data_IF_293535149797
#
_entry.id   IF_293535149797
#
_cell.length_a   1.000
_cell.length_b   1.000
_cell.length_c   1.000
_cell.angle_alpha   90.00
_cell.angle_beta   90.00
_cell.angle_gamma   90.00
#
_symmetry.space_group_name_H-M   'P 1'
#
loop_
_entity.id
_entity.type
_entity.pdbx_description
1 polymer ?
#
# COMPACT_ATOMS: atom_id res chain seq x y z
N UNK A 1 -6.64 -20.37 15.91
CA UNK A 1 -6.38 -19.07 16.85
C UNK A 1 -6.46 -19.74 18.34
N UNK A 2 -5.65 -20.74 18.89
CA UNK A 2 -6.29 -21.24 20.22
C UNK A 2 -5.75 -19.82 21.09
N UNK A 3 -7.12 -19.64 22.17
CA UNK A 3 -6.62 -18.65 23.54
C UNK A 3 -7.04 -17.11 22.68
N UNK A 4 -7.58 -16.50 21.61
CA UNK A 4 -8.14 -15.60 21.19
C UNK A 4 -9.05 -15.29 20.38
N UNK A 5 -9.95 -16.65 20.39
CA UNK A 5 -11.58 -16.42 20.40
C UNK A 5 -12.23 -16.61 21.91
N UNK A 6 -13.56 -15.87 21.83
CA UNK A 6 -14.12 -15.03 22.57
C UNK A 6 -15.72 -16.08 22.68
N UNK A 7 -16.47 -16.06 23.42
CA UNK A 7 -17.80 -17.11 23.59
C UNK A 7 -18.67 -16.46 22.77
N UNK A 8 -18.25 -15.55 21.90
CA UNK A 8 -19.17 -15.03 20.92
C UNK A 8 -19.03 -15.69 19.30
N UNK A 9 -17.79 -16.52 19.26
CA UNK A 9 -17.23 -16.79 18.22
C UNK A 9 -16.54 -15.84 17.20
N UNK A 10 -15.86 -14.76 18.49
CA UNK A 10 -15.46 -13.78 18.00
C UNK A 10 -13.69 -13.34 18.31
N UNK A 11 -13.27 -12.66 17.56
CA UNK A 11 -11.91 -12.53 17.90
C UNK A 11 -11.45 -11.11 18.31
N UNK A 12 -11.07 -10.57 19.23
CA UNK A 12 -11.16 -9.33 19.59
C UNK A 12 -9.32 -8.69 19.58
N UNK A 13 -9.08 -8.28 18.29
CA UNK A 13 -7.94 -7.63 18.56
C UNK A 13 -7.89 -6.14 19.22
N UNK A 14 -6.29 -5.84 19.77
CA UNK A 14 -6.07 -4.88 19.98
C UNK A 14 -5.17 -3.66 19.08
N UNK A 15 -5.78 -2.67 18.48
CA UNK A 15 -4.98 -1.89 18.06
C UNK A 15 -4.71 -0.74 18.68
N UNK A 16 -3.31 -0.57 18.62
CA UNK A 16 -2.90 0.55 19.18
C UNK A 16 -2.43 1.77 18.14
N UNK A 17 -3.16 2.89 18.90
CA UNK A 17 -2.62 4.26 18.00
C UNK A 17 -1.26 4.83 18.45
N UNK A 18 -0.71 4.60 19.23
CA UNK A 18 0.82 4.91 20.33
C UNK A 18 1.57 3.28 19.89
N UNK A 19 2.84 3.88 19.47
CA UNK A 19 3.60 2.54 19.37
C UNK A 19 4.79 2.64 17.80
N UNK A 20 4.05 2.93 16.91
CA UNK A 20 5.01 2.67 15.57
C UNK A 20 5.29 4.11 15.66
N UNK A 21 7.10 4.29 14.95
CA UNK A 21 7.54 5.71 14.73
C UNK A 21 7.21 6.32 13.18
N UNK A 22 5.94 5.31 12.67
CA UNK A 22 5.90 6.24 11.47
C UNK A 22 4.23 6.56 11.35
N UNK A 23 3.81 6.59 12.84
CA UNK A 23 2.21 6.60 12.86
C UNK A 23 1.26 5.49 12.71
N UNK A 24 2.00 4.34 11.99
CA UNK A 24 1.31 3.10 11.67
C UNK A 24 0.24 2.54 13.05
N UNK A 25 -1.20 2.15 12.75
CA UNK A 25 -1.54 1.51 13.81
C UNK A 25 -0.82 0.06 13.86
N UNK A 26 -0.46 -0.19 15.17
CA UNK A 26 0.06 -1.57 15.70
C UNK A 26 -0.95 -2.65 16.47
N UNK A 27 -1.58 -3.59 15.68
CA UNK A 27 -2.37 -4.72 16.11
C UNK A 27 -1.32 -5.99 17.02
N UNK A 28 -2.11 -6.08 17.98
CA UNK A 28 -1.72 -7.58 18.83
C UNK A 28 -2.84 -8.22 19.77
N UNK A 29 -2.75 -9.44 19.80
CA UNK A 29 -3.51 -10.22 20.46
C UNK A 29 -4.99 -10.72 20.09
N UNK A 30 -4.92 -11.13 18.43
CA UNK A 30 -3.70 -11.69 17.97
C UNK A 30 -3.31 -10.39 17.06
N UNK A 31 -2.18 -10.77 16.81
CA UNK A 31 -1.40 -9.82 15.57
C UNK A 31 -2.62 -9.92 14.09
N UNK A 32 -3.00 -9.22 13.60
CA UNK A 32 -3.90 -9.30 12.24
C UNK A 32 -3.45 -8.76 11.56
N UNK A 33 -2.43 -8.03 11.56
CA UNK A 33 -1.76 -7.23 10.35
C UNK A 33 -0.68 -8.39 9.98
N UNK A 34 -0.13 -9.39 10.67
CA UNK A 34 0.60 -10.45 9.66
C UNK A 34 0.11 -11.50 9.79
N UNK A 35 -0.86 -11.41 8.91
CA UNK A 35 -1.61 -12.60 8.54
C UNK A 35 -0.04 -13.84 7.85
N UNK A 36 -0.19 -15.02 7.79
CA UNK A 36 0.35 -16.13 7.12
C UNK A 36 -0.21 -15.91 5.41
N UNK A 37 1.52 -15.48 4.46
CA UNK A 37 0.98 -16.02 3.70
C UNK A 37 0.61 -16.97 2.79
N UNK A 38 -0.24 -17.35 1.80
CA UNK A 38 -0.97 -18.53 1.21
C UNK A 38 0.15 -19.25 1.02
N UNK A 39 0.26 -20.57 1.86
CA UNK A 39 0.90 -21.53 1.41
C UNK A 39 0.51 -23.08 0.99
N UNK A 40 0.75 -22.85 -0.08
CA UNK A 40 0.40 -23.75 -1.10
C UNK A 40 0.20 -25.80 -0.46
N UNK A 41 0.72 -26.01 0.83
CA UNK A 41 0.86 -27.09 1.68
C UNK A 41 -0.04 -27.44 2.30
N UNK A 42 -0.54 -25.74 2.93
CA UNK A 42 -2.12 -25.86 3.68
C UNK A 42 -2.85 -26.46 3.00
N UNK A 43 -4.08 -27.00 3.62
CA UNK A 43 -5.01 -27.20 2.66
C UNK A 43 -6.47 -25.86 2.31
N UNK A 44 -6.08 -25.33 3.37
CA UNK A 44 -6.64 -24.16 3.41
C UNK A 44 -6.16 -22.91 3.17
N UNK A 45 -6.47 -21.54 3.01
CA UNK A 45 -6.09 -20.03 3.37
C UNK A 45 -6.02 -20.16 4.41
N UNK A 46 -5.33 -18.97 5.51
CA UNK A 46 -5.75 -18.86 6.67
C UNK A 46 -6.52 -17.50 6.69
N UNK A 47 -6.74 -16.66 5.64
CA UNK A 47 -7.90 -15.61 5.52
C UNK A 47 -9.44 -16.58 5.50
N UNK A 48 -9.72 -17.40 5.03
CA UNK A 48 -10.90 -18.56 5.10
C UNK A 48 -11.59 -18.65 6.47
N UNK A 49 -10.46 -18.78 7.68
CA UNK A 49 -11.12 -19.07 9.09
C UNK A 49 -12.44 -17.75 9.49
N UNK A 50 -11.88 -16.66 8.44
CA UNK A 50 -12.76 -15.64 9.36
C UNK A 50 -13.85 -15.16 8.04
N UNK A 51 -14.42 -15.57 8.59
CA UNK A 51 -16.29 -15.73 8.06
C UNK A 51 -17.31 -14.07 8.70
N UNK A 52 -18.13 -13.84 7.27
CA UNK A 52 -19.32 -12.89 7.63
C UNK A 52 -20.39 -13.75 8.21
N UNK A 53 -21.12 -13.34 9.83
CA UNK A 53 -22.04 -13.84 10.12
C UNK A 53 -23.23 -13.90 8.73
N UNK A 54 -24.20 -15.33 8.96
CA UNK A 54 -25.50 -14.61 8.23
C UNK A 54 -25.94 -14.41 8.30
N UNK A 55 -26.31 -13.60 6.83
CA UNK A 55 -27.05 -12.36 6.04
C UNK A 55 -26.28 -11.73 6.14
N UNK A 56 -24.80 -11.99 6.18
CA UNK A 56 -23.81 -10.35 5.57
C UNK A 56 -22.73 -11.01 5.03
N UNK A 57 -21.95 -9.71 4.43
CA UNK A 57 -20.80 -10.36 3.74
C UNK A 57 -19.61 -9.16 4.38
N UNK A 58 -18.41 -9.95 4.17
CA UNK A 58 -16.91 -9.02 4.05
C UNK A 58 -16.64 -8.38 3.12
N UNK A 59 -16.62 -6.85 3.31
CA UNK A 59 -15.86 -6.07 2.03
C UNK A 59 -14.78 -5.90 2.18
N UNK A 60 -13.23 -6.09 1.83
CA UNK A 60 -12.13 -5.62 2.17
C UNK A 60 -11.77 -4.85 1.05
N UNK A 61 -11.35 -3.41 1.59
CA UNK A 61 -11.34 -2.07 0.79
C UNK A 61 -10.07 -1.70 0.85
N UNK A 62 -9.06 -1.76 -0.19
CA UNK A 62 -7.39 -1.82 -0.52
C UNK A 62 -7.20 -0.64 -1.66
N UNK A 63 -5.98 0.03 -0.91
CA UNK A 63 -5.70 1.04 -2.08
C UNK A 63 -4.65 0.62 -2.96
N UNK A 64 -4.96 0.57 -3.82
CA UNK A 64 -4.20 0.53 -5.31
C UNK A 64 -2.49 1.73 -4.85
N UNK A 65 -1.73 0.87 -5.14
CA UNK A 65 -0.59 1.03 -4.85
C UNK A 65 -0.36 2.49 -3.88
N UNK A 66 -0.69 2.61 -3.07
CA UNK A 66 -0.93 3.66 -2.10
C UNK A 66 0.59 4.35 -1.54
N UNK A 67 1.56 3.62 -1.17
CA UNK A 67 2.89 4.11 -1.09
C UNK A 67 3.67 4.75 -2.49
N UNK A 68 3.30 4.22 -3.73
CA UNK A 68 3.73 4.64 -4.91
C UNK A 68 2.63 6.07 -5.13
N UNK A 69 1.73 6.26 -4.93
CA UNK A 69 1.01 7.12 -5.01
C UNK A 69 1.85 8.40 -4.05
N UNK A 70 1.85 8.05 -3.16
CA UNK A 70 2.45 9.08 -1.87
C UNK A 70 3.73 9.09 -2.22
N UNK A 71 4.73 8.53 -2.99
CA UNK A 71 5.93 8.50 -3.77
C UNK A 71 5.56 9.89 -4.79
N UNK A 72 5.00 9.75 -6.18
CA UNK A 72 4.69 10.57 -6.80
C UNK A 72 4.16 11.74 -6.40
N UNK A 73 3.47 12.17 -5.23
CA UNK A 73 3.08 13.24 -4.35
C UNK A 73 4.63 13.48 -3.86
N UNK A 74 5.09 13.14 -3.39
CA UNK A 74 6.38 13.96 -2.18
C UNK A 74 7.39 14.03 -3.41
N UNK A 75 7.62 13.70 -4.73
CA UNK A 75 8.65 13.67 -5.39
C UNK A 75 8.25 14.68 -6.32
N UNK A 76 6.96 14.91 -6.70
CA UNK A 76 6.29 15.15 -7.66
C UNK A 76 7.25 14.90 -9.16
N UNK A 77 7.35 13.32 -9.21
CA UNK A 77 8.16 13.51 -10.35
C UNK A 77 6.83 13.05 -11.53
N UNK A 78 6.98 13.85 -12.63
CA UNK A 78 6.34 14.02 -13.68
C UNK A 78 6.12 12.76 -14.40
N UNK A 79 6.73 11.78 -14.40
CA UNK A 79 6.54 10.76 -14.86
C UNK A 79 5.73 9.50 -14.27
N UNK A 80 6.27 9.39 -12.85
CA UNK A 80 4.94 9.13 -11.73
C UNK A 80 3.71 9.37 -11.89
N UNK A 81 4.16 10.83 -12.20
CA UNK A 81 2.40 11.30 -12.04
C UNK A 81 1.94 11.42 -13.32
N UNK A 82 2.37 10.90 -14.17
CA UNK A 82 1.56 10.79 -15.83
C UNK A 82 1.18 9.25 -15.87
N UNK A 83 2.08 8.46 -15.02
CA UNK A 83 1.81 7.19 -15.37
C UNK A 83 0.55 6.72 -14.30
N UNK A 84 0.37 7.10 -13.54
CA UNK A 84 -0.97 7.33 -12.41
C UNK A 84 -2.08 7.88 -13.01
N UNK A 85 -1.82 9.40 -13.87
CA UNK A 85 -3.06 9.39 -14.50
C UNK A 85 -3.15 8.65 -15.89
N UNK A 86 -2.61 7.77 -16.89
CA UNK A 86 -3.04 7.13 -17.68
C UNK A 86 -2.82 5.63 -17.48
N UNK A 87 -3.32 5.57 -15.96
CA UNK A 87 -3.85 4.10 -15.54
C UNK A 87 -2.36 3.11 -15.83
N UNK A 88 -1.41 3.43 -15.73
CA UNK A 88 -0.21 2.40 -15.83
C UNK A 88 0.24 1.73 -15.06
N UNK A 89 0.53 0.30 -15.53
CA UNK A 89 1.19 -0.87 -14.12
C UNK A 89 2.33 -0.29 -13.92
N UNK A 90 2.67 0.35 -12.92
CA UNK A 90 4.07 0.93 -12.51
C UNK A 90 5.31 0.11 -11.87
N UNK A 91 4.35 -1.41 -11.79
CA UNK A 91 5.57 -2.51 -11.91
C UNK A 91 6.42 -3.45 -12.59
N UNK A 92 4.95 -3.28 -14.00
CA UNK A 92 5.65 -3.34 -15.78
C UNK A 92 6.19 -2.30 -16.07
N UNK A 93 6.16 -0.92 -15.75
CA UNK A 93 6.63 0.23 -16.38
C UNK A 93 8.41 0.20 -15.16
N UNK A 94 8.64 -0.40 -14.21
CA UNK A 94 9.53 -0.29 -13.85
C UNK A 94 10.55 -1.19 -14.63
N UNK A 95 9.61 -2.22 -14.72
CA UNK A 95 10.15 -3.83 -15.10
C UNK A 95 10.85 -3.08 -16.95
N UNK A 96 9.67 -2.25 -17.57
CA UNK A 96 10.44 -2.15 -18.70
C UNK A 96 12.01 -1.65 -18.92
N UNK A 97 11.67 -0.62 -18.07
CA UNK A 97 12.79 0.39 -17.82
C UNK A 97 14.23 -0.17 -17.24
N UNK A 98 14.20 -1.13 -16.08
CA UNK A 98 15.20 -1.87 -15.89
C UNK A 98 15.80 -3.00 -16.59
N UNK A 99 15.02 -3.89 -17.59
CA UNK A 99 15.33 -4.65 -18.46
C UNK A 99 15.27 -4.40 -19.73
N UNK A 100 15.32 -3.12 -19.94
CA UNK A 100 14.71 -2.70 -21.31
C UNK A 100 14.05 -3.56 -22.30
N UNK A 101 12.64 -3.69 -21.88
CA UNK A 101 11.94 -4.92 -22.56
C UNK A 101 11.27 -4.82 -23.54
N UNK A 102 11.49 -3.26 -23.94
CA UNK A 102 10.67 -2.36 -25.34
C UNK A 102 9.49 -2.70 -25.61
N UNK A 103 8.86 -2.52 -24.49
CA UNK A 103 7.19 -2.24 -23.80
C UNK A 103 6.97 -0.79 -24.47
N UNK A 104 5.81 -0.50 -25.11
CA UNK A 104 5.83 1.06 -25.63
C UNK A 104 4.99 2.16 -24.11
N UNK A 105 4.66 3.11 -24.46
CA UNK A 105 4.10 3.40 -23.23
C UNK A 105 2.44 3.32 -22.99
N UNK A 106 1.76 3.48 -24.27
CA UNK A 106 1.17 2.73 -24.06
C UNK A 106 -0.06 1.72 -24.02
N UNK A 107 0.77 0.38 -24.14
CA UNK A 107 1.12 -0.93 -23.73
C UNK A 107 1.40 -1.25 -21.86
N UNK A 108 1.69 -0.31 -21.68
CA UNK A 108 1.64 -0.14 -20.19
C UNK A 108 0.24 -0.06 -19.23
N UNK A 109 -0.64 0.88 -19.90
CA UNK A 109 -1.91 1.07 -19.49
C UNK A 109 -2.94 -0.21 -19.35
N UNK A 110 -3.19 -0.61 -18.17
CA UNK A 110 -4.30 -1.90 -17.96
C UNK A 110 -5.67 -1.67 -18.98
N UNK A 111 -6.25 -0.71 -19.39
CA UNK A 111 -7.29 -0.73 -20.55
C UNK A 111 -6.60 -1.03 -21.76
N UNK A 112 -5.18 -1.61 -22.06
CA UNK A 112 -4.63 -1.76 -23.59
C UNK A 112 -5.33 -2.96 -23.55
N UNK A 113 -5.07 -3.03 -24.93
CA UNK A 113 -5.88 -4.70 -25.62
C UNK A 113 -4.86 -5.72 -25.25
N UNK A 114 -3.56 -5.35 -25.38
CA UNK A 114 -2.05 -5.99 -25.66
C UNK A 114 -2.28 -6.47 -23.74
N UNK A 115 -2.28 -5.44 -22.70
CA UNK A 115 -1.65 -5.11 -21.60
C UNK A 115 -1.90 -6.54 -20.50
N UNK A 116 -2.89 -7.38 -20.76
CA UNK A 116 -3.10 -8.59 -19.86
C UNK A 116 -1.87 -9.62 -20.58
N UNK A 117 -1.90 -9.92 -22.25
CA UNK A 117 -0.93 -10.76 -22.39
C UNK A 117 0.97 -10.29 -22.36
N UNK A 118 0.83 -8.81 -22.15
CA UNK A 118 2.34 -8.16 -21.63
C UNK A 118 2.22 -8.58 -20.16
N UNK A 119 1.76 -8.26 -19.42
CA UNK A 119 1.66 -8.85 -17.81
C UNK A 119 1.90 -10.49 -17.35
N UNK A 120 1.43 -11.01 -18.14
CA UNK A 120 1.39 -12.59 -18.39
C UNK A 120 3.15 -13.05 -19.04
N UNK A 121 3.41 -11.89 -19.89
CA UNK A 121 4.59 -12.29 -20.57
C UNK A 121 5.68 -11.93 -19.47
N UNK A 122 5.63 -10.79 -18.81
CA UNK A 122 6.69 -10.45 -18.43
C UNK A 122 6.18 -10.44 -16.63
N UNK A 123 5.72 -11.34 -16.45
CA UNK A 123 5.36 -11.60 -14.62
C UNK A 123 6.69 -11.56 -13.78
N UNK A 124 7.42 -12.01 -14.21
CA UNK A 124 8.76 -12.57 -13.54
C UNK A 124 9.75 -11.15 -13.23
N UNK A 125 9.58 -9.90 -14.59
CA UNK A 125 10.25 -8.99 -14.64
C UNK A 125 9.37 -8.15 -13.41
N UNK A 126 8.08 -7.97 -13.95
CA UNK A 126 7.33 -7.40 -13.44
C UNK A 126 7.42 -7.86 -11.49
N UNK A 127 7.18 -8.42 -11.24
CA UNK A 127 7.69 -9.26 -9.80
C UNK A 127 9.19 -8.75 -9.67
N UNK A 128 10.32 -8.65 -9.64
CA UNK A 128 10.98 -7.73 -9.63
C UNK A 128 11.01 -6.09 -10.05
N UNK A 129 10.65 -5.29 -10.83
CA UNK A 129 10.04 -4.16 -10.75
C UNK A 129 9.35 -3.71 -9.37
N UNK A 130 8.47 -4.93 -8.74
CA UNK A 130 7.73 -4.28 -7.83
C UNK A 130 8.33 -4.93 -6.49
N UNK A 131 9.34 -5.56 -6.44
CA UNK A 131 10.18 -6.60 -5.19
C UNK A 131 11.48 -6.06 -4.92
N UNK A 132 12.06 -5.65 -6.03
CA UNK A 132 13.38 -5.55 -6.18
C UNK A 132 13.21 -3.70 -6.02
N UNK A 133 12.79 -3.21 -7.15
CA UNK A 133 12.82 -1.91 -7.30
C UNK A 133 12.12 -0.95 -6.87
N UNK A 134 10.53 -1.00 -6.62
CA UNK A 134 9.63 0.40 -6.50
C UNK A 134 9.53 0.23 -5.06
N UNK A 135 9.12 -1.21 -4.34
CA UNK A 135 9.58 -1.25 -2.86
C UNK A 135 10.87 -1.01 -2.56
N UNK A 136 11.81 -1.45 -2.49
CA UNK A 136 12.90 -1.41 -1.71
C UNK A 136 13.62 -0.46 -2.18
N UNK A 137 13.48 0.64 -2.89
CA UNK A 137 14.03 2.04 -3.61
C UNK A 137 13.33 3.10 -2.30
N UNK A 138 12.31 2.77 -1.28
CA UNK A 138 11.01 3.83 -1.32
C UNK A 138 12.55 3.37 0.39
N UNK A 139 12.51 2.20 0.97
CA UNK A 139 12.74 2.16 1.68
C UNK A 139 14.46 1.93 2.09
N UNK A 140 15.14 2.63 0.72
CA UNK A 140 16.80 2.83 0.66
C UNK A 140 17.46 1.46 0.51
N UNK A 141 17.25 0.51 -0.06
CA UNK A 141 18.01 -0.96 -0.06
C UNK A 141 19.05 -0.73 -1.39
N UNK A 142 19.85 -1.21 -0.85
CA UNK A 142 21.00 -1.09 -1.52
C UNK A 142 20.97 -2.28 -2.92
N UNK A 143 21.63 -1.86 -3.83
CA UNK A 143 22.25 -3.04 -4.61
C UNK A 143 22.13 -4.68 -4.00
N UNK A 144 23.53 -4.77 -3.31
CA UNK A 144 23.30 -5.94 -2.51
C UNK A 144 21.66 -6.48 -2.19
N UNK A 145 20.89 -5.61 -1.48
CA UNK A 145 19.81 -5.71 -0.63
C UNK A 145 18.51 -6.57 -1.75
N UNK A 146 18.72 -5.70 -3.25
CA UNK A 146 18.07 -6.18 -4.39
C UNK A 146 18.67 -7.50 -4.95
N UNK A 147 19.53 -7.87 -5.24
CA UNK A 147 20.64 -9.23 -5.42
C UNK A 147 20.03 -10.34 -4.77
N UNK A 148 20.04 -9.88 -3.29
CA UNK A 148 19.52 -11.12 -2.69
C UNK A 148 18.17 -11.70 -2.12
N UNK A 149 17.07 -10.90 -2.34
CA UNK A 149 15.85 -10.49 -2.87
C UNK A 149 15.26 -10.99 -3.61
N UNK A 150 16.22 -10.87 -5.22
CA UNK A 150 15.70 -10.93 -6.23
C UNK A 150 16.13 -12.75 -7.25
N UNK A 151 17.57 -12.51 -6.34
CA UNK A 151 18.14 -13.80 -7.09
C UNK A 151 18.96 -13.11 -8.37
N UNK A 152 19.22 -11.87 -8.72
CA UNK A 152 19.64 -11.41 -9.44
C UNK A 152 21.17 -10.49 -9.44
N UNK A 153 22.29 -10.42 -10.14
CA UNK A 153 23.59 -10.49 -9.76
C UNK A 153 23.78 -8.45 -9.29
N UNK A 154 24.52 -8.17 -8.49
CA UNK A 154 24.84 -7.32 -8.11
C UNK A 154 24.86 -5.91 -8.76
N UNK A 155 25.33 -6.21 -10.01
CA UNK A 155 25.34 -5.56 -10.81
C UNK A 155 24.17 -4.99 -12.13
N UNK A 156 23.87 -6.00 -12.14
CA UNK A 156 22.19 -5.75 -12.98
C UNK A 156 21.68 -5.26 -11.91
N UNK A 157 21.45 -5.15 -10.46
CA UNK A 157 20.86 -4.31 -9.65
C UNK A 157 20.99 -2.98 -9.26
N UNK A 158 22.42 -2.76 -9.54
CA UNK A 158 22.87 -1.15 -9.66
C UNK A 158 22.50 -0.68 -10.85
N UNK A 159 23.00 -1.18 -12.19
CA UNK A 159 22.30 -0.97 -13.19
C UNK A 159 20.64 -0.73 -13.46
N UNK A 160 19.95 -1.09 -12.61
CA UNK A 160 18.58 -1.33 -12.53
C UNK A 160 18.54 0.14 -11.82
N UNK A 161 18.83 0.18 -10.11
CA UNK A 161 18.98 1.24 -9.80
C UNK A 161 19.10 2.61 -10.55
N UNK A 162 19.96 2.64 -11.46
CA UNK A 162 20.44 3.66 -12.10
C UNK A 162 19.18 4.02 -13.18
N UNK A 163 18.95 3.12 -13.82
CA UNK A 163 17.74 3.38 -14.65
C UNK A 163 16.49 3.56 -14.28
N UNK A 164 16.27 3.25 -12.87
CA UNK A 164 15.34 3.54 -12.31
C UNK A 164 15.84 5.09 -11.57
N UNK A 165 16.39 5.74 -11.41
CA UNK A 165 16.52 7.37 -10.85
C UNK A 165 16.56 7.66 -11.88
N UNK A 166 17.09 7.40 -13.47
CA UNK A 166 17.23 8.43 -14.70
C UNK A 166 16.02 8.16 -15.29
N UNK A 167 14.84 7.22 -15.30
CA UNK A 167 13.60 7.40 -15.37
C UNK A 167 12.55 8.53 -14.37
N UNK A 168 12.88 8.23 -13.00
CA UNK A 168 12.45 9.27 -12.19
C UNK A 168 13.50 9.86 -11.31
N UNK A 169 13.87 11.28 -11.92
CA UNK A 169 14.94 12.48 -11.97
C UNK A 169 14.18 12.87 -10.48
N UNK A 170 12.75 13.40 -10.32
CA UNK A 170 12.79 13.85 -8.84
C UNK A 170 12.52 13.08 -7.74
N UNK A 171 12.45 11.76 -7.62
CA UNK A 171 12.68 10.90 -6.63
C UNK A 171 14.03 11.10 -6.49
N UNK A 172 15.16 11.11 -7.10
CA UNK A 172 16.62 10.98 -6.39
C UNK A 172 16.37 12.11 -5.56
N UNK A 173 16.23 13.42 -6.44
CA UNK A 173 16.17 14.68 -5.99
C UNK A 173 15.05 14.94 -4.67
N UNK A 174 13.70 14.41 -4.65
CA UNK A 174 13.49 14.24 -3.52
C UNK A 174 13.78 13.79 -2.04
N UNK A 175 14.56 12.81 -1.96
CA UNK A 175 15.84 11.79 -1.44
C UNK A 175 16.77 12.43 -0.68
N UNK A 176 17.68 13.43 -1.78
CA UNK A 176 18.43 14.59 -1.31
C UNK A 176 18.00 15.28 -0.34
N UNK A 177 16.57 16.03 -1.19
CA UNK A 177 16.24 17.46 -0.51
C UNK A 177 16.08 16.88 0.97
N UNK A 178 15.15 15.59 1.24
CA UNK A 178 14.93 15.10 2.35
C UNK A 178 15.98 15.14 3.32
N UNK A 179 17.19 14.77 3.07
CA UNK A 179 18.40 14.40 3.33
C UNK A 179 19.14 15.65 4.25
N UNK A 180 19.35 16.23 2.99
CA UNK A 180 19.51 18.13 3.55
C UNK A 180 19.29 18.38 4.76
N UNK A 181 17.81 18.33 4.35
CA UNK A 181 16.89 18.68 5.85
C UNK A 181 16.94 18.35 6.80
N UNK A 182 17.01 16.68 6.81
CA UNK A 182 17.09 16.15 7.79
C UNK A 182 18.73 16.70 9.01
N UNK A 183 19.74 17.35 8.12
CA UNK A 183 20.89 17.39 8.30
C UNK A 183 20.98 18.52 9.22
N UNK A 184 20.44 19.72 8.94
CA UNK A 184 20.13 21.24 9.04
C UNK A 184 18.93 21.07 10.83
N UNK A 185 18.08 20.43 10.47
CA UNK A 185 17.12 20.64 11.53
C UNK A 185 17.02 19.24 12.55
N UNK A 186 17.41 18.13 12.79
CA UNK A 186 17.43 17.09 13.12
C UNK A 186 16.01 16.45 13.52
N UNK A 187 14.96 16.22 12.16
CA UNK A 187 14.08 16.11 12.29
C UNK A 187 13.14 16.38 10.77
N UNK A 188 12.06 15.42 10.11
CA UNK A 188 11.42 15.85 9.59
C UNK A 188 10.13 15.70 9.62
N UNK A 189 8.76 16.25 8.21
CA UNK A 189 7.86 16.28 8.74
C UNK A 189 7.20 15.81 7.55
N UNK A 190 5.85 14.92 8.03
CA UNK A 190 4.89 14.64 6.93
C UNK A 190 3.89 15.87 5.96
N UNK A 191 3.36 15.47 4.92
CA UNK A 191 2.37 16.65 4.32
C UNK A 191 1.20 17.25 5.86
N UNK A 192 0.92 16.08 6.87
CA UNK A 192 -0.30 16.30 7.37
C UNK A 192 0.98 16.56 8.96
N UNK A 193 1.94 17.30 8.77
CA UNK A 193 2.92 17.77 9.65
C UNK A 193 2.82 17.01 11.04
N UNK A 194 3.08 15.94 10.64
CA UNK A 194 3.33 14.97 12.20
C UNK A 194 5.12 14.69 11.61
N UNK A 195 5.60 14.87 12.96
CA UNK A 195 7.14 15.36 13.22
C UNK A 195 7.71 13.80 13.54
N UNK A 196 9.02 13.43 12.63
CA UNK A 196 10.16 12.23 13.63
C UNK A 196 11.21 13.05 13.49
N UNK A 197 11.80 12.74 15.09
CA UNK A 197 13.18 13.18 15.53
C UNK A 197 13.99 11.71 14.97
N UNK A 198 15.54 12.06 13.98
CA UNK A 198 16.42 11.31 14.07
C UNK A 198 17.43 11.50 13.82
N UNK A 199 18.54 11.21 14.38
CA UNK A 199 19.99 11.68 14.49
C UNK A 199 20.61 11.92 13.01
N UNK A 200 21.14 12.72 12.25
CA UNK A 200 21.40 12.75 11.12
C UNK A 200 22.89 11.75 11.07
N UNK A 201 23.27 11.83 11.84
CA UNK A 201 24.77 11.31 11.87
C UNK A 201 24.88 9.43 12.38
N UNK A 202 23.47 8.83 12.12
CA UNK A 202 23.44 7.44 12.27
C UNK A 202 23.05 7.47 10.66
N UNK A 203 23.49 6.28 9.99
CA UNK A 203 23.47 5.88 8.43
C UNK A 203 22.70 5.48 8.24
N UNK A 204 21.61 5.00 8.97
CA UNK A 204 20.35 4.34 9.05
C UNK A 204 19.11 5.32 8.81
N UNK A 205 19.54 6.70 9.06
CA UNK A 205 18.42 7.56 9.61
C UNK A 205 17.91 8.08 8.43
N UNK A 206 19.02 8.77 7.26
CA UNK A 206 18.50 9.35 6.32
C UNK A 206 17.51 8.51 5.48
N UNK A 207 17.33 6.96 5.49
CA UNK A 207 16.46 6.20 5.06
C UNK A 207 15.02 6.24 5.78
N UNK A 208 15.49 6.11 7.25
CA UNK A 208 14.43 6.52 7.89
C UNK A 208 13.43 7.75 7.63
N UNK A 209 13.74 8.72 7.56
CA UNK A 209 13.60 9.68 7.20
C UNK A 209 12.65 9.90 6.49
N UNK A 210 12.92 9.38 4.93
CA UNK A 210 12.18 9.78 3.62
C UNK A 210 11.33 8.74 3.61
N UNK A 211 11.27 7.31 4.16
CA UNK A 211 10.40 6.75 4.50
C UNK A 211 9.30 7.00 5.29
N UNK A 212 9.75 7.68 6.60
CA UNK A 212 8.67 8.10 7.33
C UNK A 212 7.68 9.07 6.46
N UNK A 213 8.16 9.73 5.77
CA UNK A 213 7.19 10.90 4.91
C UNK A 213 6.47 10.25 3.78
N UNK A 214 6.50 9.14 3.07
CA UNK A 214 5.10 8.03 2.87
C UNK A 214 4.72 7.21 3.45
N UNK A 215 5.02 6.58 4.46
CA UNK A 215 4.45 5.86 5.64
C UNK A 215 3.53 6.53 6.54
N UNK A 216 4.08 8.14 7.02
CA UNK A 216 3.20 8.24 7.87
C UNK A 216 1.58 9.57 6.82
N UNK A 217 1.97 9.57 5.90
CA UNK A 217 0.72 10.47 4.92
C UNK A 217 0.03 9.10 4.57
N UNK A 218 0.72 7.81 4.42
CA UNK A 218 -0.40 6.34 4.23
C UNK A 218 -0.94 6.18 5.74
N UNK A 219 -0.88 6.12 6.34
CA UNK A 219 -1.31 6.18 8.03
C UNK A 219 -2.13 6.93 8.58
N UNK A 220 -1.58 7.93 7.80
CA UNK A 220 -2.74 9.82 8.10
C UNK A 220 -3.60 9.35 7.40
N UNK A 221 -3.57 9.02 6.08
CA UNK A 221 -4.93 8.68 5.17
C UNK A 221 -5.91 7.62 5.59
N UNK A 222 -5.27 6.56 6.04
CA UNK A 222 -6.44 5.28 6.30
C UNK A 222 -7.12 5.16 7.65
N UNK A 223 -6.41 6.65 8.76
CA UNK A 223 -6.97 7.18 9.96
C UNK A 223 -8.01 8.06 9.13
N UNK A 224 -7.61 9.24 8.11
CA UNK A 224 -9.03 9.87 7.61
C UNK A 224 -10.18 9.33 6.90
N UNK A 225 -9.58 7.71 6.26
CA UNK A 225 -10.31 7.78 5.56
C UNK A 225 -11.60 6.43 6.89
N UNK A 226 -10.91 6.00 7.68
CA UNK A 226 -11.79 5.43 8.89
C UNK A 226 -12.21 6.28 9.41
N UNK A 227 -12.31 7.77 10.13
CA UNK A 227 -13.15 8.98 10.59
C UNK A 227 -14.61 8.91 9.85
N UNK A 228 -13.73 9.21 8.02
CA UNK A 228 -15.12 9.33 7.48
C UNK A 228 -16.14 8.12 7.46
N UNK A 229 -15.19 7.08 6.74
CA UNK A 229 -16.30 5.61 6.97
C UNK A 229 -17.26 5.54 8.28
N UNK A 230 -16.57 5.96 9.43
CA UNK A 230 -17.87 6.42 10.58
C UNK A 230 -18.70 7.15 10.63
N UNK A 231 -18.70 8.16 9.67
CA UNK A 231 -19.77 9.12 9.12
C UNK A 231 -20.71 8.26 8.40
N UNK A 232 -20.58 7.75 7.52
CA UNK A 232 -21.18 6.70 6.45
C UNK A 232 -21.92 5.53 7.32
N UNK A 233 -21.11 5.19 8.08
CA UNK A 233 -22.06 4.21 9.25
C UNK A 233 -22.85 4.76 10.15
N UNK A 234 -22.81 6.07 10.34
CA UNK A 234 -23.93 6.76 11.31
C UNK A 234 -25.01 7.21 10.66
N UNK A 235 -24.76 7.70 9.59
CA UNK A 235 -25.73 8.30 8.44
C UNK A 235 -26.71 6.99 7.91
N UNK A 236 -26.31 5.92 7.62
CA UNK A 236 -27.22 4.63 7.50
C UNK A 236 -26.75 3.10 8.03
N UNK A 237 -27.59 3.43 9.20
CA UNK A 237 -27.61 2.52 10.28
C UNK A 237 -28.20 1.18 9.46
N UNK A 238 -28.83 1.28 8.58
CA UNK A 238 -29.38 0.16 8.02
C UNK A 238 -28.59 -0.85 7.07
N UNK A 239 -27.71 -0.21 6.80
CA UNK A 239 -26.47 -1.10 6.23
C UNK A 239 -26.05 -1.95 6.87
N UNK A 240 -26.24 -2.01 8.29
CA UNK A 240 -25.25 -2.88 9.27
C UNK A 240 -23.95 -3.04 9.20
N UNK A 241 -23.93 -2.05 8.45
CA UNK A 241 -21.82 -1.65 8.10
C UNK A 241 -20.96 -1.43 9.38
N UNK A 242 -19.65 -2.05 9.37
CA UNK A 242 -18.83 -2.29 10.45
C UNK A 242 -17.86 -2.05 9.97
N UNK A 243 -17.02 -1.44 10.53
CA UNK A 243 -15.25 -2.07 10.40
C UNK A 243 -14.73 -2.59 11.22
N UNK A 244 -14.26 -3.61 10.84
CA UNK A 244 -13.82 -4.69 11.50
C UNK A 244 -12.50 -5.03 11.76
N UNK A 245 -11.85 -4.75 10.77
CA UNK A 245 -10.19 -4.79 10.65
C UNK A 245 -9.77 -3.30 10.13
N UNK A 246 -8.81 -3.09 10.48
CA UNK A 246 -7.28 -2.17 9.65
C UNK A 246 -5.87 -2.96 9.46
N UNK A 247 -5.78 -3.62 8.30
CA UNK A 247 -4.57 -3.96 7.54
C UNK A 247 -3.81 -3.72 6.60
N UNK A 248 -2.66 -2.47 7.51
CA UNK A 248 -1.80 -2.12 6.27
C UNK A 248 -2.63 -0.96 5.88
N UNK A 249 -2.63 -0.92 4.58
CA UNK A 249 -3.52 -0.17 3.65
C UNK A 249 -5.10 -0.39 3.18
N UNK A 250 -5.28 -0.97 3.62
CA UNK A 250 -6.84 -2.22 3.51
C UNK A 250 -8.06 -1.70 5.04
N UNK A 251 -9.12 -1.49 4.63
CA UNK A 251 -10.35 -1.59 5.70
C UNK A 251 -10.98 -2.61 5.23
N UNK A 252 -11.09 -3.47 6.44
CA UNK A 252 -12.09 -5.07 6.41
C UNK A 252 -13.58 -4.11 7.11
N UNK A 253 -14.60 -4.11 6.09
CA UNK A 253 -16.07 -3.99 6.32
C UNK A 253 -16.53 -5.69 6.76
N UNK A 254 -17.79 -5.12 7.46
CA UNK A 254 -18.81 -6.08 7.69
C UNK A 254 -20.15 -5.78 7.28
N UNK A 255 -20.82 -5.97 6.64
CA UNK A 255 -22.32 -5.50 6.11
C UNK A 255 -23.62 -5.98 5.90
N UNK A 256 -24.90 -5.87 5.81
CA UNK A 256 -26.02 -6.86 5.38
C UNK A 256 -25.75 -6.96 3.77
N UNK A 257 -25.85 -8.30 3.49
CA UNK A 257 -25.75 -8.69 2.38
C UNK A 257 -26.56 -8.32 1.13
N UNK A 258 -27.92 -7.71 1.14
CA UNK A 258 -28.95 -6.67 0.41
C UNK A 258 -28.10 -5.43 0.42
N UNK A 259 -27.63 -4.85 1.09
CA UNK A 259 -27.38 -3.36 1.18
C UNK A 259 -25.37 -3.04 0.37
N UNK A 260 -24.46 -4.32 0.22
CA UNK A 260 -23.22 -4.21 -0.60
C UNK A 260 -23.52 -3.44 -2.19
N UNK A 261 -24.76 -3.36 -3.02
CA UNK A 261 -24.74 -2.93 -3.84
C UNK A 261 -24.80 -1.50 -4.00
N UNK A 262 -25.70 -0.96 -2.43
CA UNK A 262 -26.22 0.68 -2.37
C UNK A 262 -24.74 1.54 -1.46
N UNK A 263 -24.10 0.17 -0.74
CA UNK A 263 -22.99 1.34 0.01
C UNK A 263 -21.78 0.83 -0.57
N UNK A 264 -21.37 0.23 -1.54
CA UNK A 264 -20.25 0.42 -2.61
C UNK A 264 -20.09 1.56 -3.10
N UNK A 265 -20.44 2.58 -3.79
CA UNK A 265 -20.02 3.87 -4.19
C UNK A 265 -19.71 4.54 -2.78
N UNK A 266 -20.95 4.64 -1.86
CA UNK A 266 -19.99 5.45 -0.82
C UNK A 266 -18.40 5.28 -0.09
N UNK A 267 -18.51 3.76 0.38
CA UNK A 267 -17.46 3.01 0.87
C UNK A 267 -16.38 3.35 -0.64
N UNK A 268 -16.23 3.39 -1.80
CA UNK A 268 -15.30 3.66 -2.50
C UNK A 268 -14.89 4.96 -2.49
N UNK A 269 -16.10 6.25 -2.68
CA UNK A 269 -15.37 7.65 -2.71
C UNK A 269 -14.71 8.06 -0.92
N UNK A 270 -15.15 7.29 -0.05
CA UNK A 270 -14.73 7.92 1.61
C UNK A 270 -13.28 7.66 1.46
N UNK A 271 -13.19 6.68 0.65
CA UNK A 271 -11.51 5.49 0.35
C UNK A 271 -10.38 6.82 -0.47
N UNK A 272 -11.23 6.87 -1.90
CA UNK A 272 -10.25 7.69 -2.62
C UNK A 272 -10.28 9.33 -2.20
N UNK A 273 -11.55 10.02 -1.64
CA UNK A 273 -11.55 11.08 -0.76
C UNK A 273 -10.83 11.41 0.20
N UNK A 274 -10.31 10.26 1.13
CA UNK A 274 -10.35 10.56 2.20
C UNK A 274 -9.43 11.45 2.93
N UNK A 275 -8.19 12.11 2.01
CA UNK A 275 -7.61 13.37 2.32
C UNK A 275 -8.12 14.37 1.18
N UNK A 276 -8.63 15.45 0.95
CA UNK A 276 -9.06 15.93 -0.19
C UNK A 276 -7.89 16.97 -0.02
N UNK A 277 -7.70 17.30 -1.81
CA UNK A 277 -6.64 18.10 -1.94
C UNK A 277 -4.91 17.31 -2.33
N UNK A 278 -5.12 16.19 -2.27
CA UNK A 278 -3.57 15.47 -2.83
C UNK A 278 -3.90 15.67 -4.32
N UNK A 279 -2.77 15.76 -4.97
CA UNK A 279 -2.44 16.86 -6.34
C UNK A 279 -2.89 15.01 -7.26
N UNK A 280 -3.07 13.97 -6.68
CA UNK A 280 -3.51 12.76 -7.19
C UNK A 280 -4.25 11.99 -6.84
N UNK A 281 -5.20 11.62 -7.42
CA UNK A 281 -6.61 11.12 -7.06
C UNK A 281 -5.84 9.19 -6.30
N UNK A 282 -6.66 9.38 -5.41
CA UNK A 282 -6.43 7.99 -4.56
C UNK A 282 -6.98 6.88 -5.15
N UNK A 283 -7.44 5.39 -5.31
CA UNK A 283 -8.06 4.41 -6.64
C UNK A 283 -8.01 3.23 -5.11
N UNK A 284 -8.81 2.51 -5.24
CA UNK A 284 -9.21 1.39 -4.19
C UNK A 284 -10.01 0.21 -5.34
N UNK A 285 -9.27 -0.98 -5.00
CA UNK A 285 -10.15 -2.10 -5.33
C UNK A 285 -10.99 -2.57 -4.21
N UNK A 286 -12.01 -3.15 -4.10
CA UNK A 286 -13.19 -3.36 -3.17
C UNK A 286 -13.41 -4.83 -4.01
N UNK A 287 -13.34 -6.23 -3.09
CA UNK A 287 -13.63 -7.18 -3.05
C UNK A 287 -14.83 -7.40 -1.88
N UNK A 288 -15.81 -8.76 -2.31
CA UNK A 288 -17.00 -8.65 -1.94
C UNK A 288 -16.80 -10.53 -1.41
N UNK A 289 -16.97 -10.97 -0.35
CA UNK A 289 -16.94 -12.47 0.45
C UNK A 289 -17.40 -12.68 1.23
N UNK A 290 -17.80 -13.87 1.05
CA UNK A 290 -18.07 -14.55 3.08
C UNK A 290 -17.04 -14.81 3.09
N UNK A 291 -15.96 -15.53 2.80
CA UNK A 291 -14.38 -15.03 4.24
C UNK A 291 -13.96 -14.12 3.64
N UNK A 292 -12.78 -14.20 4.74
CA UNK A 292 -12.15 -12.99 4.18
C UNK A 292 -10.93 -12.89 3.36
N UNK A 293 -10.68 -14.34 2.71
CA UNK A 293 -10.45 -15.13 1.68
C UNK A 293 -10.94 -14.57 0.15
N UNK A 294 -12.14 -14.98 0.40
CA UNK A 294 -12.99 -14.67 -0.91
C UNK A 294 -13.39 -13.29 -1.22
N UNK A 295 -13.13 -12.32 -0.16
CA UNK A 295 -12.73 -10.67 -0.75
C UNK A 295 -11.79 -10.22 -0.73
N UNK A 296 -10.34 -10.86 -0.67
CA UNK A 296 -9.12 -10.42 -0.90
C UNK A 296 -9.12 -10.48 -2.09
#
# INVERSE_FOLDING_TARGET
>A
MPGHLDDDGRVRSSYWNIGTKTGRLSCSKPNMQQNPKLNPLLPFDYKEIFEAPKGKKLLSVDYKGQELRILAIISRDPTLLNAFKKGYDLHLMTANYVFNLGIKDDQLAESHKDYKKLRKKYDHERHIGKNGYNFPIIYGTTAYGIAKNTGISEDVAQTGIDRFFNAYPEVRRAIQRCSTFLNENWHVRSLTKRRRRLDPGEKKSHRQAFNFLIQSLAADMIRCACNNMRKVINEHPEWGLKIIMIVHDEIVLEINEDMVEKARPFIVDVMENAMPKLPLKMSVDIGVGQTYSSAK
#
